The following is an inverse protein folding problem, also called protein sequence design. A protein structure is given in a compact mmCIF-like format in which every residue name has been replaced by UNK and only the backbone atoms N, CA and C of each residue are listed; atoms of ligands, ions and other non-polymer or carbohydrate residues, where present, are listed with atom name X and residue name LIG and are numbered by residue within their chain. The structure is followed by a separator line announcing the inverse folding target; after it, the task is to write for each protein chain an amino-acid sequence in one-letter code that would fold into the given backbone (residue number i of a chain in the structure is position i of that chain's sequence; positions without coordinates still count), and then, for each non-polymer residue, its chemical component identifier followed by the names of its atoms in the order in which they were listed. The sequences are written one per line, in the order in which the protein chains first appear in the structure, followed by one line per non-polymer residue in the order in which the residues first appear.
data_IF_509299255812
#
_entry.id   IF_509299255812
#
_cell.length_a   1.000
_cell.length_b   1.000
_cell.length_c   1.000
_cell.angle_alpha   90.00
_cell.angle_beta   90.00
_cell.angle_gamma   90.00
#
_symmetry.space_group_name_H-M   'P 1'
#
loop_
_entity.id
_entity.type
_entity.pdbx_description
1 polymer ?
#
# COMPACT_ATOMS: atom_id res chain seq x y z
N UNK A 1 0.71 -9.60 13.76
CA UNK A 1 -0.50 -8.61 13.71
C UNK A 1 -0.64 -8.42 15.01
N UNK A 2 -1.14 -9.07 16.16
CA UNK A 2 -1.63 -8.64 17.66
C UNK A 2 -0.13 -7.69 18.34
N UNK A 3 0.84 -7.84 18.03
CA UNK A 3 1.57 -6.96 18.44
C UNK A 3 1.42 -5.68 17.94
N UNK A 4 1.12 -5.59 16.47
CA UNK A 4 1.41 -4.38 16.21
C UNK A 4 0.74 -3.33 16.63
N UNK A 5 -0.52 -3.69 16.93
CA UNK A 5 -1.93 -2.57 17.00
C UNK A 5 -1.73 -2.51 19.07
N UNK A 6 -1.22 -3.07 19.45
CA UNK A 6 -0.57 -2.84 20.38
C UNK A 6 0.82 -1.64 20.58
N UNK A 7 1.28 -1.76 19.77
CA UNK A 7 2.28 -0.49 19.83
C UNK A 7 2.02 0.51 18.49
N UNK A 8 1.15 0.51 18.01
CA UNK A 8 0.42 1.26 17.13
C UNK A 8 -0.17 2.70 17.84
N UNK A 9 0.96 3.81 17.57
CA UNK A 9 0.58 5.26 17.60
C UNK A 9 0.02 5.98 16.98
N UNK A 10 -1.39 6.00 16.86
CA UNK A 10 -2.49 6.67 16.41
C UNK A 10 -2.26 8.02 16.35
N UNK A 11 -1.15 8.99 17.02
CA UNK A 11 -0.87 10.05 17.31
C UNK A 11 0.18 10.75 15.95
N UNK A 12 1.54 9.69 16.43
CA UNK A 12 2.87 9.74 15.70
C UNK A 12 2.62 9.31 14.45
N UNK A 13 1.91 8.36 14.05
CA UNK A 13 1.55 7.52 12.91
C UNK A 13 0.14 7.04 12.44
N UNK A 14 0.36 6.89 10.84
CA UNK A 14 -1.11 7.45 10.37
C UNK A 14 -1.11 5.95 9.01
N UNK A 15 -2.09 5.48 8.63
CA UNK A 15 -2.16 4.27 8.02
C UNK A 15 -3.03 4.79 6.85
N UNK A 16 -2.74 4.30 5.36
CA UNK A 16 -3.04 4.97 4.19
C UNK A 16 -3.49 3.89 3.23
N UNK A 17 -4.52 3.60 3.01
CA UNK A 17 -4.90 3.19 1.80
C UNK A 17 -4.31 3.48 0.97
N UNK A 18 -3.63 2.48 -0.76
CA UNK A 18 -3.77 3.48 -1.95
C UNK A 18 -4.24 2.15 -2.86
N UNK A 19 -4.90 2.90 -3.60
CA UNK A 19 -5.25 2.16 -5.31
C UNK A 19 -4.91 2.84 -6.29
N UNK A 20 -4.63 2.43 -6.98
CA UNK A 20 -3.50 2.67 -8.18
C UNK A 20 -5.02 3.11 -9.32
N UNK A 21 -4.96 4.41 -10.00
CA UNK A 21 -6.16 5.00 -10.44
C UNK A 21 -6.53 4.76 -12.06
N UNK A 22 -5.03 3.96 -12.62
CA UNK A 22 -5.01 3.58 -14.18
C UNK A 22 -4.95 1.82 -14.61
N UNK A 23 -5.31 1.20 -13.52
CA UNK A 23 -5.41 -0.58 -13.34
C UNK A 23 -5.90 -0.96 -14.81
N UNK A 24 -7.00 -0.09 -15.50
CA UNK A 24 -7.58 -0.73 -16.99
C UNK A 24 -6.11 -0.90 -17.81
N UNK A 25 -5.01 -0.09 -17.31
CA UNK A 25 -4.08 -0.39 -18.30
C UNK A 25 -2.37 -1.22 -18.14
N UNK A 26 -3.47 -2.32 -16.81
CA UNK A 26 -2.27 -3.14 -16.38
C UNK A 26 -2.80 -4.39 -17.26
N UNK A 27 -2.30 -4.71 -18.27
CA UNK A 27 -2.93 -6.01 -19.32
C UNK A 27 -1.15 -6.54 -19.22
N UNK A 28 -0.08 -6.14 -19.12
CA UNK A 28 0.61 -7.30 -19.13
C UNK A 28 1.39 -7.55 -17.43
N UNK A 29 1.70 -8.72 -16.88
CA UNK A 29 1.78 -8.58 -15.15
C UNK A 29 3.27 -8.28 -15.46
N UNK A 30 4.39 -8.74 -16.20
CA UNK A 30 5.79 -8.19 -15.69
C UNK A 30 5.85 -6.70 -16.24
N UNK A 31 5.16 -6.18 -16.68
CA UNK A 31 5.56 -4.34 -16.99
C UNK A 31 4.88 -4.07 -15.79
N UNK A 32 3.68 -4.76 -15.20
CA UNK A 32 2.30 -4.13 -14.06
C UNK A 32 3.74 -4.41 -12.91
N UNK A 33 4.38 -5.30 -12.48
CA UNK A 33 5.67 -5.62 -11.72
C UNK A 33 6.59 -4.40 -12.00
N UNK A 34 7.20 -4.53 -13.06
CA UNK A 34 8.29 -3.54 -12.74
C UNK A 34 7.61 -2.45 -12.93
N UNK A 35 6.70 -1.69 -12.65
CA UNK A 35 5.89 0.19 -12.44
C UNK A 35 5.79 -0.04 -10.91
N UNK A 36 4.96 -0.85 -9.93
CA UNK A 36 5.21 -0.61 -9.04
C UNK A 36 6.72 -1.35 -8.39
N UNK A 37 7.02 -1.89 -9.19
CA UNK A 37 9.13 -2.27 -8.41
C UNK A 37 9.48 -0.60 -8.24
N UNK A 38 9.71 0.23 -10.03
CA UNK A 38 10.17 1.12 -9.96
C UNK A 38 9.66 2.24 -8.67
N UNK A 39 8.30 1.92 -8.62
CA UNK A 39 7.41 3.11 -7.63
C UNK A 39 7.80 3.08 -6.24
N UNK A 40 8.37 1.31 -5.86
CA UNK A 40 8.77 1.56 -4.41
C UNK A 40 10.22 1.85 -4.34
N UNK A 41 11.10 2.03 -5.59
CA UNK A 41 12.37 2.23 -5.53
C UNK A 41 12.42 3.90 -5.58
N UNK A 42 11.45 4.70 -6.08
CA UNK A 42 11.86 5.93 -5.90
C UNK A 42 11.08 6.86 -4.43
N UNK A 43 10.73 5.95 -4.00
CA UNK A 43 9.82 5.98 -2.66
C UNK A 43 11.31 5.90 -1.58
N UNK A 44 12.41 6.27 -1.47
CA UNK A 44 13.66 6.04 -0.96
C UNK A 44 14.03 6.97 0.10
N UNK A 45 13.51 7.90 -0.28
CA UNK A 45 13.99 9.31 0.76
C UNK A 45 12.89 9.06 1.44
N UNK A 46 11.61 8.61 1.84
CA UNK A 46 10.91 8.33 3.08
C UNK A 46 10.99 6.87 3.52
N UNK A 47 12.46 6.39 3.78
CA UNK A 47 12.31 4.97 3.89
C UNK A 47 12.18 5.13 5.66
N UNK A 48 13.00 5.88 6.37
CA UNK A 48 13.11 5.85 7.88
C UNK A 48 11.80 6.30 8.54
N UNK A 49 10.52 6.78 7.18
CA UNK A 49 9.60 7.58 7.98
C UNK A 49 8.51 6.73 7.16
N UNK A 50 8.38 5.68 7.05
CA UNK A 50 7.04 4.96 5.59
C UNK A 50 7.56 3.10 5.28
N UNK A 51 6.15 2.63 5.47
CA UNK A 51 6.45 1.38 5.53
C UNK A 51 5.57 1.34 4.31
N UNK A 52 5.46 0.34 3.46
CA UNK A 52 4.36 -0.02 2.60
C UNK A 52 3.89 -1.77 2.38
N UNK A 53 2.94 -1.95 1.76
CA UNK A 53 2.83 -3.23 1.16
C UNK A 53 2.01 -3.04 0.13
N UNK A 54 2.80 -3.07 -1.18
CA UNK A 54 1.88 -3.02 -2.41
C UNK A 54 1.41 -4.38 -2.79
N UNK A 55 0.68 -4.64 -3.63
CA UNK A 55 -0.04 -6.08 -3.81
C UNK A 55 -0.61 -5.81 -5.38
N UNK A 56 -0.23 -6.86 -6.21
CA UNK A 56 -0.79 -6.34 -7.34
C UNK A 56 -1.77 -8.04 -7.63
N UNK A 57 -2.91 -8.08 -8.09
CA UNK A 57 -3.88 -8.60 -7.66
C UNK A 57 -4.90 -8.90 -8.80
N UNK A 58 -5.34 -9.86 -9.24
CA UNK A 58 -6.41 -10.37 -10.30
C UNK A 58 -5.55 -11.07 -11.64
N UNK A 59 -6.52 -11.04 -12.75
CA UNK A 59 -5.67 -12.01 -13.57
C UNK A 59 -6.08 -11.45 -14.77
N UNK A 60 -5.93 -9.66 -14.62
CA UNK A 60 -6.11 -9.08 -16.06
C UNK A 60 -7.14 -8.35 -16.23
N UNK A 61 -7.54 -7.07 -16.51
CA UNK A 61 -6.48 -6.44 -16.18
C UNK A 61 -6.04 -6.19 -14.80
N UNK A 62 -4.74 -6.17 -14.23
CA UNK A 62 -4.40 -6.62 -12.99
C UNK A 62 -4.43 -5.15 -11.90
N UNK A 63 -5.05 -5.29 -10.84
CA UNK A 63 -4.93 -4.32 -9.70
C UNK A 63 -3.74 -4.14 -8.97
N UNK A 64 -3.53 -2.79 -8.45
CA UNK A 64 -2.64 -2.25 -7.87
C UNK A 64 -3.27 -1.67 -6.46
N UNK A 65 -3.04 -2.41 -5.27
CA UNK A 65 -3.90 -1.86 -4.32
C UNK A 65 -2.40 -1.47 -3.31
N UNK A 66 -2.97 -1.00 -1.70
CA UNK A 66 -1.40 -1.33 -0.64
C UNK A 66 -2.21 -0.31 0.09
N UNK A 67 -1.00 -0.70 1.20
CA UNK A 67 -1.43 -0.16 2.45
C UNK A 67 -0.26 0.61 3.36
N UNK A 68 0.12 1.75 2.91
CA UNK A 68 1.43 2.28 3.93
C UNK A 68 1.00 3.50 5.32
N UNK A 69 1.93 2.51 6.27
CA UNK A 69 2.31 3.18 7.26
C UNK A 69 3.09 4.53 7.06
N UNK A 70 2.96 5.52 7.44
CA UNK A 70 3.66 7.20 7.19
C UNK A 70 3.56 7.49 8.45
N UNK A 71 4.79 8.16 8.91
CA UNK A 71 4.91 8.64 10.10
C UNK A 71 4.23 10.44 9.79
N UNK A 72 3.44 11.00 11.02
CA UNK A 72 3.18 11.63 11.09
C UNK A 72 0.93 11.70 10.44
N UNK A 73 0.63 12.61 10.36
CA UNK A 73 -0.59 12.91 9.63
C UNK A 73 -1.32 13.21 8.23
N UNK A 74 0.00 13.06 7.39
CA UNK A 74 -0.65 13.43 5.97
C UNK A 74 0.71 12.44 5.08
N UNK A 75 0.02 12.40 3.76
CA UNK A 75 0.54 11.58 2.59
C UNK A 75 1.61 12.24 2.13
N UNK A 76 1.55 13.74 2.31
CA UNK A 76 2.60 14.52 1.83
C UNK A 76 3.93 14.69 1.71
N UNK A 77 4.46 13.81 2.59
CA UNK A 77 5.55 13.60 2.42
C UNK A 77 6.26 12.46 1.39
N UNK A 78 5.05 11.60 0.87
CA UNK A 78 5.34 10.43 0.12
C UNK A 78 5.04 11.14 -1.31
N UNK A 79 4.58 12.05 -1.41
CA UNK A 79 3.92 12.57 -2.84
C UNK A 79 4.96 13.92 -3.07
N UNK A 80 5.31 14.07 -2.24
CA UNK A 80 6.75 15.34 -2.24
C UNK A 80 7.89 14.51 -2.72
N UNK A 81 7.76 13.44 -2.30
CA UNK A 81 9.18 12.50 -2.72
C UNK A 81 9.32 11.30 -4.21
N UNK A 82 7.95 11.56 -4.45
CA UNK A 82 7.42 10.54 -5.62
C UNK A 82 6.49 11.13 -6.36
N UNK A 83 6.52 11.64 -7.13
CA UNK A 83 5.71 12.27 -8.47
C UNK A 83 4.83 11.08 -9.10
N UNK A 84 5.50 9.97 -8.57
CA UNK A 84 4.61 8.72 -9.32
C UNK A 84 3.19 8.65 -8.20
N UNK A 85 3.45 9.36 -6.85
CA UNK A 85 2.55 8.96 -5.92
C UNK A 85 0.93 9.45 -6.10
N UNK A 86 1.06 10.47 -7.32
CA UNK A 86 0.11 11.19 -7.83
C UNK A 86 -1.02 10.41 -8.35
N UNK A 87 -0.43 9.43 -8.76
CA UNK A 87 -1.48 8.13 -9.65
C UNK A 87 -2.01 6.79 -8.78
N UNK A 88 -1.85 7.36 -7.83
CA UNK A 88 -2.49 6.71 -6.45
C UNK A 88 -3.60 7.54 -6.26
N UNK A 89 -5.11 7.16 -6.00
CA UNK A 89 -5.71 7.21 -4.56
C UNK A 89 -5.96 7.47 -3.41
N UNK A 90 -5.55 7.81 -2.18
CA UNK A 90 -4.81 8.02 -1.03
C UNK A 90 -5.71 8.34 -0.11
N UNK A 91 -6.27 6.87 0.76
CA UNK A 91 -7.67 7.11 1.66
C UNK A 91 -6.88 6.99 3.05
N UNK A 92 -6.55 8.06 3.59
CA UNK A 92 -6.07 7.66 5.47
C UNK A 92 -7.01 6.94 6.14
N UNK A 93 -6.97 5.70 6.91
CA UNK A 93 -7.57 4.93 7.79
C UNK A 93 -7.80 5.76 8.87
N UNK A 94 -8.92 6.04 9.13
CA UNK A 94 -9.24 6.58 10.44
C UNK A 94 -9.55 6.09 11.75
N UNK A 95 -8.62 6.83 13.26
CA UNK A 95 -8.17 6.64 14.03
C UNK A 95 -9.57 6.85 14.94
N UNK A 96 -9.94 6.05 15.73
CA UNK A 96 -9.86 4.56 15.68
C UNK A 96 -9.93 3.51 14.77
N UNK A 97 -8.68 2.91 14.88
CA UNK A 97 -9.02 1.87 13.92
C UNK A 97 -10.24 0.88 13.67
N UNK A 98 -11.23 0.64 12.80
CA UNK A 98 -12.12 -0.04 12.87
C UNK A 98 -12.04 -2.02 12.78
N UNK A 99 -12.30 -2.80 13.05
CA UNK A 99 -11.99 -4.04 12.98
C UNK A 99 -12.20 -4.98 11.50
N UNK A 100 -12.74 -3.96 10.87
CA UNK A 100 -13.02 -4.20 9.82
C UNK A 100 -11.63 -3.61 8.75
N UNK A 101 -11.09 -2.60 9.19
CA UNK A 101 -9.61 -2.31 8.60
C UNK A 101 -9.20 -3.08 9.43
N UNK A 102 -7.92 -3.38 10.26
CA UNK A 102 -7.29 -4.18 11.00
C UNK A 102 -7.41 -5.51 10.25
N UNK A 103 -8.68 -5.90 9.40
CA UNK A 103 -8.48 -7.54 9.08
C UNK A 103 -8.24 -7.07 7.80
N UNK A 104 -8.73 -5.86 6.96
CA UNK A 104 -8.13 -5.78 5.67
C UNK A 104 -6.44 -5.29 5.59
N UNK A 105 -6.04 -4.94 6.97
CA UNK A 105 -4.81 -4.40 6.80
C UNK A 105 -3.73 -5.46 6.83
N UNK A 106 -4.76 -6.46 7.65
CA UNK A 106 -3.82 -7.72 7.99
C UNK A 106 -3.91 -8.66 6.89
N UNK A 107 -4.53 -8.92 6.31
CA UNK A 107 -4.74 -9.40 4.63
C UNK A 107 -4.05 -8.68 3.80
N UNK A 108 -3.62 -7.59 4.02
CA UNK A 108 -2.90 -6.57 3.06
C UNK A 108 -1.10 -6.83 3.29
N UNK A 109 -0.65 -6.94 4.60
CA UNK A 109 0.59 -6.86 5.20
C UNK A 109 0.99 -8.85 5.05
N UNK A 110 -0.10 -9.58 5.58
CA UNK A 110 0.40 -10.87 5.71
C UNK A 110 -0.08 -11.98 4.70
N UNK A 111 -1.41 -11.31 3.92
CA UNK A 111 -1.73 -12.57 2.99
C UNK A 111 -0.87 -13.31 1.48
N UNK A 112 -0.50 -14.44 1.52
CA UNK A 112 0.25 -14.55 0.64
C UNK A 112 -0.67 -14.99 -0.74
N UNK A 113 -1.78 -15.36 -0.72
CA UNK A 113 -2.57 -15.93 -1.70
C UNK A 113 -3.63 -14.80 -2.49
N UNK A 114 -4.55 -14.29 -1.67
CA UNK A 114 -5.68 -12.99 -2.18
C UNK A 114 -5.81 -12.21 -1.33
N UNK A 115 -6.25 -11.47 -1.97
CA UNK A 115 -6.93 -9.73 -1.48
C UNK A 115 -7.88 -9.54 -1.71
N UNK A 116 -9.02 -9.49 -1.09
CA UNK A 116 -10.27 -8.88 -1.31
C UNK A 116 -11.08 -9.93 -2.52
N UNK A 117 -10.25 -11.36 -2.15
CA UNK A 117 -10.37 -12.75 -2.83
C UNK A 117 -9.88 -12.50 -4.75
N UNK A 118 -9.22 -11.71 -4.49
CA UNK A 118 -8.85 -11.59 -6.08
C UNK A 118 -7.44 -12.79 -5.72
N UNK A 119 -7.01 -12.83 -6.37
CA UNK A 119 -5.20 -13.95 -6.51
C UNK A 119 -4.13 -12.94 -6.43
N UNK A 120 -3.12 -12.89 -5.54
CA UNK A 120 -2.01 -11.93 -5.79
C UNK A 120 -1.46 -12.57 -6.92
N UNK A 121 -0.52 -11.75 -7.70
CA UNK A 121 0.24 -12.04 -9.21
C UNK A 121 1.60 -11.65 -8.37
N UNK A 122 2.01 -10.79 -7.42
CA UNK A 122 3.19 -10.43 -6.97
C UNK A 122 3.13 -9.31 -6.06
N UNK A 123 3.86 -9.29 -4.70
CA UNK A 123 3.86 -8.16 -3.88
C UNK A 123 4.71 -7.74 -3.87
N UNK A 124 5.22 -6.45 -3.86
CA UNK A 124 6.30 -5.16 -2.97
C UNK A 124 6.24 -4.57 -2.15
N UNK A 125 7.40 -4.77 -1.53
CA UNK A 125 7.52 -4.35 -0.30
C UNK A 125 8.78 -2.95 0.32
N UNK A 126 7.61 -1.95 0.48
CA UNK A 126 8.62 -0.77 0.79
C UNK A 126 9.35 -0.93 2.05
N UNK A 127 10.75 -1.33 2.61
CA UNK A 127 11.15 -1.42 3.77
C UNK A 127 12.69 -0.56 3.72
#
# INVERSE_FOLDING_TARGET
MATFWEMFDAEGWSLWKCTYNYNAENTVMFMTSNLVSGFVQRSGEIRKWGFGVMQIVGEGPFEVVGVWLMRGQEIKPLLDANDDAEYYTWTKIAAPVSDADKAMISEMWCSETTIEGKKIQDCKVFK
#
